data_IF_102000274546
#
_entry.id   IF_102000274546
#
_cell.length_a   1.000
_cell.length_b   1.000
_cell.length_c   1.000
_cell.angle_alpha   90.00
_cell.angle_beta   90.00
_cell.angle_gamma   90.00
#
_symmetry.space_group_name_H-M   'P 1'
#
loop_
_entity.id
_entity.type
_entity.pdbx_description
1 polymer ?
#
# COMPACT_ATOMS: atom_id res chain seq x y z
N UNK A 1 1.83 14.59 -15.88
CA UNK A 1 1.37 12.73 -16.61
C UNK A 1 0.85 11.67 -15.62
N UNK A 2 0.29 11.02 -15.63
CA UNK A 2 0.10 9.83 -14.52
C UNK A 2 1.21 8.92 -14.23
N UNK A 3 2.00 9.07 -13.31
CA UNK A 3 3.24 8.08 -13.09
C UNK A 3 2.39 6.52 -12.85
N UNK A 4 1.29 6.00 -12.83
CA UNK A 4 0.99 5.01 -12.37
C UNK A 4 1.79 3.96 -10.85
N UNK A 5 2.18 4.96 -9.78
CA UNK A 5 3.16 4.61 -8.79
C UNK A 5 2.23 4.34 -7.50
N UNK A 6 1.40 3.36 -7.71
CA UNK A 6 0.52 3.09 -6.52
C UNK A 6 0.63 2.74 -4.97
N UNK A 7 2.31 2.37 -5.00
CA UNK A 7 2.90 1.34 -3.66
C UNK A 7 3.72 3.28 -3.19
N UNK A 8 3.98 4.08 -4.24
CA UNK A 8 4.86 4.87 -3.97
C UNK A 8 6.41 4.82 -3.46
N UNK A 9 6.70 3.59 -4.34
CA UNK A 9 8.32 3.28 -4.36
C UNK A 9 9.12 4.40 -5.02
N UNK A 10 10.11 5.28 -3.65
CA UNK A 10 10.81 5.65 -4.33
C UNK A 10 11.99 5.50 -5.44
N UNK A 11 12.26 5.99 -6.21
CA UNK A 11 13.56 5.99 -7.72
C UNK A 11 14.58 6.35 -6.41
N UNK A 12 15.53 5.40 -5.85
CA UNK A 12 16.83 5.06 -5.25
C UNK A 12 17.61 3.70 -5.48
N UNK A 13 18.95 4.21 -5.57
CA UNK A 13 19.40 3.26 -5.89
C UNK A 13 19.63 3.08 -7.10
N UNK A 14 19.60 1.87 -7.61
CA UNK A 14 19.91 1.15 -8.63
C UNK A 14 18.16 1.53 -10.02
N UNK A 15 17.35 2.14 -9.59
CA UNK A 15 16.58 2.68 -11.05
C UNK A 15 16.90 3.73 -11.78
N UNK A 16 16.27 2.93 -12.90
CA UNK A 16 17.08 3.66 -14.58
C UNK A 16 16.21 4.20 -14.87
N UNK A 17 14.76 4.08 -15.11
CA UNK A 17 13.32 4.18 -15.33
C UNK A 17 13.09 5.37 -15.14
N UNK A 18 11.95 5.72 -15.33
CA UNK A 18 11.27 7.05 -15.91
C UNK A 18 10.79 7.40 -13.99
N UNK A 19 11.07 8.80 -13.54
CA UNK A 19 10.60 8.90 -12.38
C UNK A 19 10.10 10.43 -11.90
N UNK A 20 9.26 10.49 -11.45
CA UNK A 20 8.75 11.96 -11.01
C UNK A 20 8.93 12.90 -9.61
N UNK A 21 9.49 13.51 -9.40
CA UNK A 21 9.72 14.73 -8.63
C UNK A 21 8.17 14.83 -7.51
N UNK A 22 8.28 14.38 -6.67
CA UNK A 22 6.79 14.75 -5.37
C UNK A 22 7.14 15.43 -4.45
N UNK A 23 6.74 16.94 -3.62
CA UNK A 23 7.02 17.47 -2.36
C UNK A 23 6.18 16.18 -1.49
N UNK A 24 6.53 15.59 -0.91
CA UNK A 24 6.46 14.93 0.80
C UNK A 24 6.43 15.25 1.76
N UNK A 25 5.63 15.04 2.75
CA UNK A 25 6.16 14.62 4.65
C UNK A 25 7.20 13.55 4.46
N UNK A 26 8.39 13.72 4.90
CA UNK A 26 9.60 12.56 5.70
C UNK A 26 9.55 12.99 6.99
N UNK A 27 9.90 11.99 7.61
CA UNK A 27 10.10 11.73 9.12
C UNK A 27 11.39 11.44 9.39
N UNK A 28 12.47 12.62 9.70
CA UNK A 28 13.44 12.63 10.06
C UNK A 28 13.94 13.10 11.87
N UNK A 29 14.10 12.05 12.63
CA UNK A 29 14.31 11.80 14.00
C UNK A 29 12.91 12.06 14.65
N UNK A 30 11.65 11.46 13.97
CA UNK A 30 10.44 11.33 14.97
C UNK A 30 9.76 12.97 14.14
N UNK A 31 10.49 13.58 13.46
CA UNK A 31 10.03 15.16 13.07
C UNK A 31 9.63 15.46 11.32
N UNK A 32 8.48 15.89 11.22
CA UNK A 32 8.18 15.77 10.21
C UNK A 32 8.88 16.59 9.05
N UNK A 33 9.65 17.07 7.98
CA UNK A 33 10.46 17.72 7.23
C UNK A 33 9.39 17.36 5.61
N UNK A 34 9.52 18.88 4.98
CA UNK A 34 9.37 18.80 3.84
C UNK A 34 9.93 18.67 3.09
N UNK A 35 9.81 17.45 2.01
CA UNK A 35 11.02 17.24 1.25
C UNK A 35 10.28 16.97 -0.73
N UNK A 36 11.58 17.26 -1.26
CA UNK A 36 10.94 16.67 -2.72
C UNK A 36 11.97 15.48 -2.72
N UNK A 37 10.52 14.62 -3.15
CA UNK A 37 11.45 13.50 -3.37
C UNK A 37 11.04 12.41 -4.53
N UNK A 38 11.91 11.59 -4.71
CA UNK A 38 11.36 10.82 -6.38
C UNK A 38 10.82 9.57 -6.40
N UNK A 39 10.17 9.36 -7.19
CA UNK A 39 9.33 8.43 -7.31
C UNK A 39 9.71 7.84 -8.34
N UNK A 40 9.25 6.30 -8.59
CA UNK A 40 9.36 6.10 -9.71
C UNK A 40 8.02 5.75 -10.57
N UNK A 41 7.89 6.24 -11.96
CA UNK A 41 6.98 6.33 -12.70
C UNK A 41 7.08 4.55 -13.42
N UNK A 42 5.64 4.47 -13.96
CA UNK A 42 5.62 3.26 -14.83
C UNK A 42 4.71 4.02 -15.97
N UNK A 43 4.44 2.98 -16.82
CA UNK A 43 4.08 3.22 -18.27
C UNK A 43 2.10 2.38 -17.95
N UNK A 44 1.93 1.13 -17.03
CA UNK A 44 0.88 0.79 -17.21
C UNK A 44 0.53 0.74 -15.00
N UNK A 45 -0.66 0.46 -14.80
CA UNK A 45 -0.89 -0.12 -13.43
C UNK A 45 -0.15 -1.64 -13.20
N UNK A 46 -0.01 -2.14 -14.09
CA UNK A 46 0.44 -3.75 -13.86
C UNK A 46 1.94 -3.59 -13.91
N UNK A 47 2.82 -2.68 -14.23
CA UNK A 47 4.37 -2.41 -14.71
C UNK A 47 4.05 -2.31 -12.88
N UNK A 48 3.72 -1.17 -11.84
CA UNK A 48 3.59 -1.06 -10.65
C UNK A 48 3.52 -2.08 -9.64
N UNK A 49 2.62 -2.93 -10.11
CA UNK A 49 2.40 -4.32 -9.50
C UNK A 49 3.62 -5.10 -9.49
N UNK A 50 4.39 -5.22 -10.54
CA UNK A 50 5.38 -6.34 -10.45
C UNK A 50 6.45 -5.73 -10.07
N UNK A 51 6.86 -4.71 -10.08
CA UNK A 51 7.67 -3.74 -9.68
C UNK A 51 7.68 -4.30 -8.16
N UNK A 52 6.70 -3.83 -7.54
CA UNK A 52 6.27 -3.99 -6.13
C UNK A 52 6.54 -5.30 -5.41
N UNK A 53 5.83 -6.23 -6.68
CA UNK A 53 6.22 -8.13 -6.10
C UNK A 53 7.58 -8.02 -6.48
N UNK A 54 8.14 -7.59 -7.17
CA UNK A 54 9.82 -7.73 -7.36
C UNK A 54 10.66 -7.28 -6.36
N UNK A 55 10.40 -6.42 -5.57
CA UNK A 55 10.90 -5.07 -4.80
C UNK A 55 11.09 -6.00 -3.10
N UNK A 56 9.70 -6.45 -3.16
CA UNK A 56 8.85 -7.55 -1.66
C UNK A 56 10.04 -8.86 -1.79
N UNK A 57 9.85 -9.48 -2.66
CA UNK A 57 10.38 -10.83 -2.95
C UNK A 57 12.08 -10.71 -3.04
N UNK A 58 12.81 -9.63 -3.66
CA UNK A 58 13.97 -9.84 -4.18
C UNK A 58 15.18 -8.57 -2.74
N UNK A 59 14.55 -8.17 -2.07
CA UNK A 59 14.96 -7.70 -1.57
C UNK A 59 15.26 -7.75 -0.09
N UNK A 60 16.68 -8.41 0.80
CA UNK A 60 16.64 -9.05 2.23
C UNK A 60 15.48 -8.45 2.72
N UNK A 61 15.70 -6.62 2.98
CA UNK A 61 14.74 -6.11 3.66
C UNK A 61 13.60 -6.42 4.25
N UNK A 62 12.75 -6.84 3.25
CA UNK A 62 11.69 -7.16 3.13
C UNK A 62 11.46 -8.94 3.37
N UNK A 63 12.62 -9.56 3.54
CA UNK A 63 12.47 -11.04 3.62
C UNK A 63 11.12 -11.45 4.79
N UNK A 64 11.25 -10.67 5.88
CA UNK A 64 10.20 -11.07 7.42
C UNK A 64 8.62 -10.42 6.44
N UNK A 65 8.26 -9.87 5.50
CA UNK A 65 7.28 -9.58 5.18
C UNK A 65 6.44 -10.45 4.33
N UNK A 66 7.48 -11.89 3.61
CA UNK A 66 7.12 -12.42 2.53
C UNK A 66 6.06 -13.86 3.45
N UNK A 67 5.06 -14.33 3.07
CA UNK A 67 4.43 -15.08 4.16
C UNK A 67 3.22 -14.73 4.91
N UNK A 68 3.31 -13.37 5.15
CA UNK A 68 2.59 -12.63 6.03
C UNK A 68 1.44 -12.06 5.23
N UNK A 69 1.13 -12.59 4.14
CA UNK A 69 0.08 -11.61 3.22
C UNK A 69 -1.49 -12.20 3.98
N UNK A 70 -1.72 -13.08 4.64
CA UNK A 70 -2.70 -13.35 5.17
C UNK A 70 -3.10 -12.12 6.54
N UNK A 71 -2.00 -11.77 6.99
CA UNK A 71 -1.71 -10.89 8.47
C UNK A 71 -1.21 -9.59 7.39
N UNK A 72 -2.57 -8.83 7.61
CA UNK A 72 -2.18 -7.46 7.02
C UNK A 72 -1.38 -6.68 8.70
N UNK A 73 -1.59 -6.65 9.82
CA UNK A 73 -0.29 -6.31 10.94
C UNK A 73 0.86 -6.71 10.50
N UNK A 74 1.18 -8.09 10.67
CA UNK A 74 2.62 -8.62 10.52
C UNK A 74 3.19 -8.67 9.21
N UNK A 75 2.60 -7.82 8.14
CA UNK A 75 2.75 -7.45 7.16
C UNK A 75 3.07 -6.40 6.75
N UNK A 76 2.57 -5.01 7.57
CA UNK A 76 2.77 -4.22 7.60
C UNK A 76 4.18 -3.39 8.86
N UNK A 77 3.89 -4.23 9.65
CA UNK A 77 5.41 -4.00 10.64
C UNK A 77 6.49 -4.46 9.58
N UNK A 78 6.53 -5.86 9.53
CA UNK A 78 7.80 -5.90 8.77
C UNK A 78 8.21 -5.38 7.20
N UNK A 79 7.12 -4.47 6.48
CA UNK A 79 7.42 -3.43 5.86
C UNK A 79 8.19 -2.14 6.76
N UNK A 80 7.53 -1.80 7.69
CA UNK A 80 8.04 -0.77 8.10
C UNK A 80 9.47 -0.89 9.36
N UNK A 81 9.76 -2.11 9.45
CA UNK A 81 11.14 -3.14 9.66
C UNK A 81 12.00 -2.23 8.80
N UNK A 82 11.56 -2.93 7.42
CA UNK A 82 12.50 -2.99 6.13
C UNK A 82 12.55 -1.60 5.67
N UNK A 83 12.13 -0.45 6.61
CA UNK A 83 12.56 0.78 6.21
C UNK A 83 11.68 1.59 4.78
N UNK A 84 10.46 0.62 4.65
CA UNK A 84 9.64 1.05 3.54
C UNK A 84 9.17 2.61 3.65
N UNK A 85 8.64 3.13 5.06
CA UNK A 85 7.85 4.59 5.28
C UNK A 85 9.22 5.01 6.14
N UNK A 86 9.22 6.23 6.62
CA UNK A 86 9.57 6.87 7.50
C UNK A 86 8.72 7.08 8.70
N UNK A 87 7.65 7.27 8.19
CA UNK A 87 6.56 7.18 9.28
C UNK A 87 6.42 6.13 10.15
N UNK A 88 6.90 6.68 11.97
CA UNK A 88 7.02 5.65 12.87
C UNK A 88 5.33 4.88 13.07
N UNK A 89 4.16 5.57 12.54
CA UNK A 89 2.92 4.93 12.98
C UNK A 89 2.55 4.61 11.64
N UNK A 90 3.19 3.94 10.51
CA UNK A 90 3.03 3.33 9.10
C UNK A 90 2.29 2.00 9.18
N UNK A 91 2.71 0.96 9.80
CA UNK A 91 2.19 -0.04 9.72
C UNK A 91 0.79 0.10 10.38
N UNK A 92 0.35 0.79 11.61
CA UNK A 92 -0.63 1.40 12.58
C UNK A 92 -1.89 1.66 11.65
N UNK A 93 -1.71 2.72 10.81
CA UNK A 93 -2.39 3.69 9.39
C UNK A 93 -2.84 2.58 8.31
N UNK A 94 -1.69 1.46 8.04
CA UNK A 94 -2.20 0.12 7.20
C UNK A 94 -2.95 -0.61 7.87
N UNK A 95 -3.03 -1.07 8.85
CA UNK A 95 -3.50 -1.37 9.60
C UNK A 95 -5.29 -0.93 9.69
N UNK A 96 -5.40 -0.05 10.26
CA UNK A 96 -6.59 0.95 10.18
C UNK A 96 -7.08 0.75 8.82
N UNK A 97 -6.82 1.23 7.70
CA UNK A 97 -7.43 1.19 6.41
C UNK A 97 -8.08 -0.17 6.14
N UNK A 98 -7.00 -1.33 6.34
CA UNK A 98 -7.41 -2.52 5.94
C UNK A 98 -8.73 -2.89 6.81
N UNK A 99 -8.82 -2.56 8.11
CA UNK A 99 -10.33 -2.49 9.34
C UNK A 99 -11.76 -2.19 8.39
N UNK A 100 -11.14 -0.86 8.10
CA UNK A 100 -12.05 0.30 7.42
C UNK A 100 -12.86 -0.53 6.05
N UNK A 101 -12.16 -0.84 5.65
CA UNK A 101 -12.21 -1.77 4.34
C UNK A 101 -13.06 -3.13 4.07
N UNK A 102 -12.76 -3.69 5.37
CA UNK A 102 -13.04 -5.11 6.04
C UNK A 102 -14.61 -4.37 6.48
N UNK A 103 -14.91 -3.73 7.07
CA UNK A 103 -16.15 -2.86 7.58
C UNK A 103 -17.03 -2.60 6.18
N UNK A 104 -16.74 -1.86 5.58
CA UNK A 104 -17.62 -1.03 4.28
C UNK A 104 -18.03 -2.49 3.32
N UNK A 105 -17.23 -3.57 3.07
CA UNK A 105 -17.17 -4.43 1.90
C UNK A 105 -18.35 -5.22 2.70
N UNK A 106 -18.12 -5.79 4.32
CA UNK A 106 -19.52 -6.59 4.95
C UNK A 106 -20.62 -5.88 5.17
N UNK A 107 -20.66 -4.18 5.34
CA UNK A 107 -21.37 -3.46 5.26
C UNK A 107 -22.30 -3.54 3.72
N UNK A 108 -22.12 -3.48 3.04
CA UNK A 108 -21.97 -3.78 1.38
C UNK A 108 -22.93 -4.85 1.07
N UNK A 109 -22.10 -5.70 1.67
CA UNK A 109 -22.50 -7.31 1.48
C UNK A 109 -23.77 -7.45 2.01
N UNK A 110 -23.90 -7.08 3.45
CA UNK A 110 -25.34 -7.08 4.16
C UNK A 110 -26.63 -6.81 3.50
N UNK A 111 -26.19 -5.22 3.10
CA UNK A 111 -27.19 -4.49 2.14
C UNK A 111 -27.90 -5.00 1.01
N UNK A 112 -27.21 -5.61 0.39
CA UNK A 112 -27.20 -6.54 -1.11
C UNK A 112 -28.07 -7.68 -0.72
N UNK A 113 -27.31 -8.86 0.52
CA UNK A 113 -28.28 -9.72 1.06
C UNK A 113 -29.66 -9.37 1.78
N UNK A 114 -29.71 -8.15 1.98
CA UNK A 114 -31.07 -7.63 2.90
C UNK A 114 -32.06 -7.33 1.73
N UNK A 115 -32.06 -6.54 0.35
CA UNK A 115 -32.49 -6.58 -0.70
C UNK A 115 -32.75 -7.53 -1.51
N UNK A 116 -32.14 -8.59 -1.61
CA UNK A 116 -32.52 -9.83 -2.76
C UNK A 116 -33.50 -10.57 -1.38
N UNK A 117 -33.68 -10.93 -0.59
CA UNK A 117 -34.82 -11.17 0.39
C UNK A 117 -35.84 -10.46 -0.25
N UNK A 118 -36.00 -9.19 0.02
CA UNK A 118 -37.47 -8.52 -0.30
C UNK A 118 -37.98 -9.00 -1.49
N UNK A 119 -37.64 -9.43 -2.52
CA UNK A 119 -37.82 -9.70 -4.22
C UNK A 119 -38.75 -11.21 -4.38
N UNK A 120 -38.76 -11.85 -3.10
CA UNK A 120 -38.58 -13.58 -3.33
C UNK A 120 -39.96 -13.88 -2.73
N UNK A 121 -40.98 -12.67 -1.96
CA UNK A 121 -42.21 -13.02 -1.56
C UNK A 121 -43.33 -12.59 -2.47
N UNK A 122 -43.31 -12.32 -3.68
CA UNK A 122 -44.17 -12.02 -4.19
C UNK A 122 -44.24 -12.91 -5.60
N UNK A 123 -44.70 -14.46 -5.29
CA UNK A 123 -45.61 -15.29 -6.68
C UNK A 123 -46.03 -16.27 -5.86
#
# INVERSE_FOLDING_TARGET
>A
ECSYNFFGIKATGRWSGESVSVPTIEFEDGIPVRKAERFRAYSSPADSFRDYAALIRNNPRYERALGCGSDVASFAAALQEGGYATDPNYAKKIVSVARELRELTTSAQVKRASNTRFEGEHS
#
